data_IF_977045335177
#
_entry.id   IF_977045335177
#
_cell.length_a   1.000
_cell.length_b   1.000
_cell.length_c   1.000
_cell.angle_alpha   90.00
_cell.angle_beta   90.00
_cell.angle_gamma   90.00
#
_symmetry.space_group_name_H-M   'P 1'
#
loop_
_entity.id
_entity.type
_entity.pdbx_description
1 polymer ?
#
# COMPACT_ATOMS: atom_id res chain seq x y z
N UNK A 1 -1.16 31.18 1.43
CA UNK A 1 -0.99 30.43 0.58
C UNK A 1 -1.74 28.81 1.19
N UNK A 2 -3.32 29.06 1.13
CA UNK A 2 -4.06 27.92 1.81
C UNK A 2 -3.60 26.50 1.21
N UNK A 3 -2.88 25.86 2.26
CA UNK A 3 -2.53 24.11 2.03
C UNK A 3 -3.86 23.87 1.92
N UNK A 4 -4.32 23.15 0.75
CA UNK A 4 -5.87 22.31 0.58
C UNK A 4 -5.79 21.10 1.61
N UNK A 5 -6.65 20.68 2.23
CA UNK A 5 -6.78 19.54 3.44
C UNK A 5 -6.44 18.60 1.86
N UNK A 6 -5.54 17.51 1.76
CA UNK A 6 -5.48 16.84 0.98
C UNK A 6 -6.16 15.63 2.16
N UNK A 7 -7.51 14.98 1.87
CA UNK A 7 -8.27 14.23 2.63
C UNK A 7 -7.20 12.98 3.40
N UNK A 8 -6.97 13.30 5.05
CA UNK A 8 -6.14 12.38 5.87
C UNK A 8 -7.05 10.55 6.00
N UNK A 9 -8.00 10.81 5.40
CA UNK A 9 -8.86 9.55 5.62
C UNK A 9 -9.64 8.72 4.48
N UNK A 10 -9.24 8.80 3.53
CA UNK A 10 -9.34 8.15 2.56
C UNK A 10 -8.37 5.86 2.31
N UNK A 11 -9.68 5.31 3.38
CA UNK A 11 -9.08 4.11 3.24
C UNK A 11 -9.19 3.77 1.68
N UNK A 12 -8.36 3.30 0.93
CA UNK A 12 -8.39 2.58 -0.69
C UNK A 12 -9.46 1.63 -0.52
N UNK A 13 -10.61 2.12 -1.15
CA UNK A 13 -11.23 0.86 -1.50
C UNK A 13 -11.47 0.60 -3.09
N UNK A 14 -11.64 -0.32 -3.47
CA UNK A 14 -12.87 -0.37 -4.65
C UNK A 14 -11.40 -0.94 -6.15
N UNK A 15 -12.09 -1.37 -6.94
CA UNK A 15 -11.11 -2.03 -8.71
C UNK A 15 -10.49 -1.03 -8.86
N UNK A 16 -9.54 -1.29 -9.50
CA UNK A 16 -7.88 -0.64 -9.88
C UNK A 16 -8.34 1.15 -10.53
N UNK A 17 -9.60 1.47 -11.32
CA UNK A 17 -9.48 2.76 -11.99
C UNK A 17 -10.32 4.07 -10.28
N UNK A 18 -11.16 3.22 -9.43
CA UNK A 18 -11.61 3.61 -8.39
C UNK A 18 -10.80 4.31 -7.76
N UNK A 19 -9.08 3.53 -7.40
CA UNK A 19 -7.98 3.58 -6.68
C UNK A 19 -6.80 4.23 -7.33
N UNK A 20 -7.20 4.01 -8.56
CA UNK A 20 -6.13 5.47 -9.49
C UNK A 20 -6.59 6.89 -9.26
N UNK A 21 -7.96 6.62 -8.80
CA UNK A 21 -8.49 8.35 -8.98
C UNK A 21 -9.01 8.95 -7.86
N UNK A 22 -8.92 7.81 -7.07
CA UNK A 22 -8.23 8.42 -5.34
C UNK A 22 -7.26 8.64 -5.51
N UNK A 23 -6.06 8.25 -5.94
CA UNK A 23 -4.53 8.44 -6.22
C UNK A 23 -4.40 9.85 -6.99
N UNK A 24 -5.28 10.13 -7.77
CA UNK A 24 -4.83 10.91 -8.76
C UNK A 24 -3.86 10.47 -9.62
N UNK A 25 -4.42 9.71 -10.39
CA UNK A 25 -3.65 8.80 -11.02
C UNK A 25 -4.39 8.21 -12.56
N UNK A 26 -3.14 9.10 -13.97
CA UNK A 26 -3.81 8.99 -14.39
C UNK A 26 -3.73 7.89 -15.53
N UNK A 27 -4.87 7.41 -16.15
CA UNK A 27 -5.18 6.27 -17.10
C UNK A 27 -4.24 6.74 -18.73
N UNK A 28 -3.59 5.66 -18.88
CA UNK A 28 -3.34 5.67 -20.54
C UNK A 28 -3.62 4.93 -21.61
N UNK A 29 -4.45 4.88 -22.48
CA UNK A 29 -4.61 3.58 -22.99
C UNK A 29 -6.04 3.47 -23.04
N UNK A 30 -6.78 2.52 -23.32
CA UNK A 30 -8.36 2.22 -23.21
C UNK A 30 -8.76 1.09 -21.88
N UNK A 31 -9.63 1.35 -21.61
CA UNK A 31 -9.86 0.46 -20.24
C UNK A 31 -9.88 -0.89 -20.40
N UNK A 32 -10.00 -1.80 -19.73
CA UNK A 32 -10.21 -3.71 -20.05
C UNK A 32 -8.97 -4.16 -21.06
N UNK A 33 -7.49 -3.41 -21.30
CA UNK A 33 -6.80 -3.98 -22.22
C UNK A 33 -5.12 -4.36 -21.10
N UNK A 34 -4.68 -5.47 -21.01
CA UNK A 34 -4.06 -5.72 -20.56
C UNK A 34 -2.59 -4.25 -20.63
N UNK A 35 -2.31 -3.93 -21.45
CA UNK A 35 -1.32 -3.04 -21.08
C UNK A 35 -1.68 -2.00 -20.54
N UNK A 36 -2.94 -1.36 -20.40
CA UNK A 36 -3.48 -0.02 -19.79
C UNK A 36 -3.51 -0.46 -19.13
N UNK A 37 -4.03 -1.49 -18.26
CA UNK A 37 -4.36 -2.22 -16.43
C UNK A 37 -3.25 -1.98 -16.06
N UNK A 38 -2.03 -2.92 -16.60
CA UNK A 38 -0.76 -3.11 -16.21
C UNK A 38 0.43 -2.22 -16.42
N UNK A 39 0.17 -0.59 -16.69
CA UNK A 39 0.74 0.40 -17.18
C UNK A 39 -0.16 1.25 -15.32
N UNK A 40 -1.03 0.96 -15.73
CA UNK A 40 -2.15 2.36 -14.70
C UNK A 40 -1.60 1.35 -13.06
N UNK A 41 -1.43 -0.06 -13.00
CA UNK A 41 -1.14 -0.78 -11.62
C UNK A 41 -0.38 -0.24 -11.64
N UNK A 42 0.61 -0.39 -12.09
CA UNK A 42 2.46 0.16 -11.88
C UNK A 42 2.40 1.61 -11.47
N UNK A 43 1.58 2.87 -11.65
CA UNK A 43 1.78 4.07 -11.40
C UNK A 43 1.03 3.87 -9.99
N UNK A 44 -0.16 3.29 -9.96
CA UNK A 44 -0.68 3.41 -9.16
C UNK A 44 -0.54 2.61 -7.70
N UNK A 45 0.79 1.62 -7.49
CA UNK A 45 0.84 0.81 -7.05
C UNK A 45 2.71 1.87 -6.50
N UNK A 46 3.15 2.77 -7.17
CA UNK A 46 4.11 3.77 -7.02
C UNK A 46 3.91 5.15 -6.05
N UNK A 47 2.60 5.24 -6.80
CA UNK A 47 2.04 6.36 -5.68
C UNK A 47 1.33 5.92 -4.13
N UNK A 48 1.00 4.56 -3.93
CA UNK A 48 0.83 4.57 -2.83
C UNK A 48 1.81 3.84 -1.77
N UNK A 49 3.03 3.18 -2.55
CA UNK A 49 4.18 3.33 -2.09
C UNK A 49 4.92 4.57 -1.78
N UNK A 50 4.74 5.69 -2.38
CA UNK A 50 5.10 7.37 -1.91
C UNK A 50 4.35 7.60 -0.65
N UNK A 51 2.98 8.01 -0.96
CA UNK A 51 2.45 8.53 -0.34
C UNK A 51 1.93 7.64 1.13
N UNK A 52 2.18 6.14 1.36
CA UNK A 52 1.73 5.57 2.55
C UNK A 52 2.83 4.91 3.40
N UNK A 53 4.09 4.94 2.78
CA UNK A 53 5.22 3.73 2.92
C UNK A 53 6.31 3.97 2.41
N UNK A 54 6.68 5.27 2.38
CA UNK A 54 8.12 5.97 2.01
C UNK A 54 8.55 5.81 3.15
N UNK A 55 8.58 5.28 4.47
CA UNK A 55 9.55 5.20 5.31
C UNK A 55 9.58 3.83 5.57
N UNK A 56 8.95 3.22 5.25
CA UNK A 56 8.58 1.80 6.24
C UNK A 56 8.18 0.42 5.31
N UNK A 57 8.75 1.11 4.11
CA UNK A 57 9.09 -0.25 2.74
C UNK A 57 9.07 -1.46 2.89
N UNK A 58 10.30 -1.04 3.54
CA UNK A 58 11.09 -2.59 3.23
C UNK A 58 10.28 -3.63 4.54
N UNK A 59 9.71 -2.76 5.51
CA UNK A 59 8.68 -3.98 6.55
C UNK A 59 7.68 -4.41 5.89
N UNK A 60 7.40 -3.49 5.31
CA UNK A 60 5.70 -3.43 4.37
C UNK A 60 5.86 -4.82 3.48
N UNK A 61 7.16 -4.59 2.50
CA UNK A 61 7.34 -5.40 1.21
C UNK A 61 7.36 -7.10 1.39
N UNK A 62 8.25 -7.50 2.61
CA UNK A 62 8.30 -8.64 3.17
C UNK A 62 6.86 -9.02 3.88
N UNK A 63 5.58 -8.30 4.13
CA UNK A 63 4.54 -8.71 4.54
C UNK A 63 3.80 -9.10 3.12
N UNK A 64 3.71 -8.29 2.30
CA UNK A 64 2.84 -8.46 1.00
C UNK A 64 3.19 -9.10 0.05
N UNK A 65 4.68 -9.88 -0.36
CA UNK A 65 5.30 -10.07 -1.37
C UNK A 65 4.51 -11.40 -1.20
N UNK A 66 4.14 -12.08 -2.23
CA UNK A 66 3.32 -13.37 -2.52
C UNK A 66 2.31 -13.54 -2.30
N UNK A 67 1.54 -12.89 -1.65
CA UNK A 67 0.24 -13.02 -1.06
C UNK A 67 -0.73 -12.03 -2.31
N UNK A 68 -1.18 -13.03 -2.90
CA UNK A 68 -2.77 -12.66 -3.68
C UNK A 68 -4.39 -12.46 -3.06
N UNK A 69 -4.44 -11.42 -3.23
CA UNK A 69 -5.84 -11.18 -2.33
C UNK A 69 -6.61 -12.11 -3.21
N UNK A 70 -7.98 -12.51 -1.87
CA UNK A 70 -8.68 -13.79 -1.77
C UNK A 70 -8.47 -14.82 -1.59
N UNK A 71 -6.60 -15.18 -1.39
CA UNK A 71 -6.23 -16.45 -1.43
C UNK A 71 -5.41 -16.81 -0.04
N UNK A 72 -5.98 -17.82 0.64
CA UNK A 72 -5.09 -18.52 1.68
C UNK A 72 -5.41 -17.42 2.87
N UNK A 73 -4.13 -17.14 3.43
CA UNK A 73 -3.73 -16.52 4.90
C UNK A 73 -3.75 -14.74 4.29
N UNK A 74 -3.99 -14.44 2.67
CA UNK A 74 -4.22 -13.25 2.08
C UNK A 74 -4.96 -12.22 3.31
N UNK A 75 -6.21 -12.83 3.55
CA UNK A 75 -7.19 -12.40 4.58
C UNK A 75 -6.96 -11.97 5.89
N UNK A 76 -5.85 -12.75 6.44
CA UNK A 76 -5.47 -12.60 7.90
C UNK A 76 -4.20 -11.98 8.16
N UNK A 77 -4.42 -10.84 7.22
CA UNK A 77 -2.98 -9.91 6.92
C UNK A 77 -2.82 -8.93 8.08
N UNK A 78 -4.16 -8.76 8.43
CA UNK A 78 -4.68 -7.90 9.93
C UNK A 78 -3.65 -8.60 11.19
N UNK A 79 -3.27 -9.57 11.58
CA UNK A 79 -2.86 -10.93 12.35
C UNK A 79 -1.05 -10.71 11.79
N UNK A 80 -0.72 -10.66 10.90
CA UNK A 80 0.91 -10.56 10.69
C UNK A 80 1.24 -8.87 10.92
N UNK A 81 0.69 -8.06 10.55
CA UNK A 81 1.10 -6.94 11.05
C UNK A 81 1.01 -6.41 12.77
N UNK A 82 -0.01 -6.75 13.35
CA UNK A 82 0.31 -6.75 15.04
C UNK A 82 2.14 -7.51 15.26
N UNK A 83 2.32 -8.92 14.50
CA UNK A 83 3.49 -8.84 15.29
C UNK A 83 4.88 -8.47 14.59
N UNK A 84 4.84 -7.42 14.03
CA UNK A 84 5.88 -6.76 13.71
C UNK A 84 6.37 -5.40 14.42
N UNK A 85 5.06 -4.84 15.13
CA UNK A 85 5.45 -3.89 16.18
C UNK A 85 5.69 -4.22 17.67
N UNK A 86 5.49 -5.54 17.36
CA UNK A 86 6.25 -6.52 18.88
C UNK A 86 7.51 -6.82 18.96
N UNK A 87 8.18 -6.69 17.85
CA UNK A 87 9.97 -7.39 17.55
C UNK A 87 10.43 -6.10 17.28
N UNK A 88 9.69 -4.74 16.74
CA UNK A 88 10.39 -3.82 17.43
C UNK A 88 10.80 -2.96 19.07
N UNK A 89 9.56 -3.21 19.80
CA UNK A 89 10.01 -3.28 20.93
C UNK A 89 11.07 -3.92 21.54
N UNK A 90 10.87 -5.28 21.14
CA UNK A 90 12.10 -6.36 21.89
C UNK A 90 13.45 -5.83 21.34
N UNK A 91 13.43 -5.22 20.46
CA UNK A 91 15.04 -4.66 20.09
C UNK A 91 15.57 -3.38 20.43
N UNK A 92 14.62 -2.32 20.95
CA UNK A 92 14.85 -1.42 21.96
C UNK A 92 15.59 -1.52 23.48
N UNK A 93 14.82 -2.38 24.20
CA UNK A 93 14.57 -2.93 25.39
C UNK A 93 16.15 -3.67 25.38
N UNK A 94 16.46 -4.10 24.05
CA UNK A 94 18.22 -5.13 24.15
C UNK A 94 19.65 -3.80 24.29
N UNK A 95 19.11 -2.52 23.40
CA UNK A 95 20.33 -1.63 23.85
C UNK A 95 20.01 -0.63 24.72
N UNK A 96 19.77 -0.89 26.02
CA UNK A 96 19.92 -0.17 27.31
C UNK A 96 20.32 -0.73 28.01
N UNK A 97 21.05 -2.06 28.11
CA UNK A 97 21.43 -2.87 28.97
C UNK A 97 22.98 -2.47 28.89
#
# INVERSE_FOLDING_TARGET
MLRMPGSFNTKLKGGLQEVADQLDVKRHGMRHQAGSDALLTAKTFFKIKQQFFSDNWDKVSRLVQGHLFGLGSSLSLSQSAHKLDEMDKEKEAVAVN
#
